data_IF_920103138582
#
_entry.id   IF_920103138582
#
_cell.length_a   1.000
_cell.length_b   1.000
_cell.length_c   1.000
_cell.angle_alpha   90.00
_cell.angle_beta   90.00
_cell.angle_gamma   90.00
#
_symmetry.space_group_name_H-M   'P 1'
#
loop_
_entity.id
_entity.type
_entity.pdbx_description
1 polymer ?
#
# COMPACT_ATOMS: atom_id res chain seq x y z
N UNK A 1 6.51 -14.13 -5.16
CA UNK A 1 5.97 -14.82 -4.05
C UNK A 1 4.82 -14.14 -2.86
N UNK A 2 4.04 -15.16 -2.77
CA UNK A 2 2.66 -15.02 -1.80
C UNK A 2 2.92 -15.31 -0.60
N UNK A 3 3.72 -15.80 0.52
CA UNK A 3 4.08 -16.68 0.98
C UNK A 3 3.61 -15.94 2.45
N UNK A 4 1.96 -17.20 2.50
CA UNK A 4 1.59 -17.07 3.97
C UNK A 4 0.28 -15.90 4.48
N UNK A 5 -0.62 -16.49 5.64
CA UNK A 5 -1.22 -15.71 6.88
C UNK A 5 -1.67 -14.18 6.88
N UNK A 6 -1.88 -13.86 5.57
CA UNK A 6 -3.01 -12.48 5.99
C UNK A 6 -2.39 -11.44 6.57
N UNK A 7 -1.39 -11.58 6.56
CA UNK A 7 -0.60 -9.95 7.46
C UNK A 7 0.59 -9.45 6.92
N UNK A 8 0.47 -8.52 7.25
CA UNK A 8 2.04 -7.48 6.88
C UNK A 8 3.39 -8.15 7.83
N UNK A 9 4.35 -8.54 7.14
CA UNK A 9 5.20 -8.86 7.96
C UNK A 9 6.10 -7.95 8.39
N UNK A 10 6.93 -8.22 9.60
CA UNK A 10 7.70 -7.15 10.07
C UNK A 10 9.02 -6.91 8.84
N UNK A 11 9.19 -5.78 9.47
CA UNK A 11 10.15 -5.23 8.14
C UNK A 11 9.52 -4.66 6.92
N UNK A 12 8.31 -4.84 6.71
CA UNK A 12 8.02 -4.85 5.27
C UNK A 12 6.78 -3.45 5.26
N UNK A 13 6.36 -3.07 4.12
CA UNK A 13 5.27 -1.96 4.20
C UNK A 13 4.25 -3.05 3.23
N UNK A 14 2.80 -2.76 3.79
CA UNK A 14 1.76 -3.69 2.75
C UNK A 14 0.57 -2.67 2.78
N UNK A 15 -0.02 -2.51 0.95
CA UNK A 15 -0.54 -1.92 0.72
C UNK A 15 -2.16 -2.94 0.74
N UNK A 16 -3.03 -2.44 0.99
CA UNK A 16 -4.83 -2.89 1.11
C UNK A 16 -5.07 -2.64 -0.21
N UNK A 17 -6.34 -3.66 -0.67
CA UNK A 17 -7.32 -3.29 -1.39
C UNK A 17 -8.53 -1.86 -1.20
N UNK A 18 -9.06 -2.75 -0.14
CA UNK A 18 -10.04 -1.77 0.83
C UNK A 18 -9.53 -1.08 2.02
N UNK A 19 -10.10 -0.70 2.47
CA UNK A 19 -10.18 0.19 3.92
C UNK A 19 -10.71 -0.72 5.31
N UNK A 20 -9.95 -0.30 6.09
CA UNK A 20 -10.70 -0.65 7.90
C UNK A 20 -12.33 -1.03 7.52
N UNK A 21 -13.04 -0.09 7.03
CA UNK A 21 -14.55 0.42 6.91
C UNK A 21 -15.16 -1.27 6.69
N UNK A 22 -14.74 -1.78 5.12
CA UNK A 22 -14.84 -3.04 4.19
C UNK A 22 -13.89 -4.36 4.92
N UNK A 23 -13.19 -4.17 5.80
CA UNK A 23 -12.47 -5.43 6.05
C UNK A 23 -11.09 -5.06 4.48
N UNK A 24 -9.89 -5.08 5.14
CA UNK A 24 -8.96 -4.52 4.53
C UNK A 24 -8.14 -5.97 3.17
N UNK A 25 -9.17 -6.61 2.87
CA UNK A 25 -9.28 -7.76 1.77
C UNK A 25 -7.93 -7.89 1.10
N UNK A 26 -7.78 -7.96 0.01
CA UNK A 26 -6.41 -8.63 -0.60
C UNK A 26 -5.23 -7.73 -0.08
N UNK A 27 -4.27 -8.00 0.36
CA UNK A 27 -2.70 -7.17 0.01
C UNK A 27 -1.99 -7.09 -0.71
N UNK A 28 -0.75 -6.28 -0.97
CA UNK A 28 0.64 -6.79 -1.66
C UNK A 28 1.87 -6.14 -0.39
N UNK A 29 2.39 -7.06 -0.12
CA UNK A 29 3.59 -6.81 -0.07
C UNK A 29 4.51 -5.47 -0.44
N UNK A 30 4.67 -4.67 0.20
CA UNK A 30 5.59 -3.64 -0.60
C UNK A 30 6.62 -3.73 -0.32
N UNK A 31 8.25 -3.99 -0.29
CA UNK A 31 9.14 -4.06 -0.01
C UNK A 31 10.27 -2.90 0.06
N UNK A 32 9.66 -2.20 -1.29
CA UNK A 32 10.65 -1.48 -2.19
C UNK A 32 9.70 -0.05 -2.38
N UNK A 33 10.95 1.07 -2.48
CA UNK A 33 10.23 1.88 -3.01
C UNK A 33 10.11 1.94 -4.39
N UNK A 34 9.28 2.86 -5.21
CA UNK A 34 8.85 2.75 -6.45
C UNK A 34 7.65 3.13 -6.97
N UNK A 35 7.77 2.74 -8.31
CA UNK A 35 6.42 3.08 -9.11
C UNK A 35 5.48 1.80 -9.08
N UNK A 36 4.50 1.89 -8.76
CA UNK A 36 3.18 0.76 -8.65
C UNK A 36 3.25 -0.03 -10.56
N UNK A 37 3.50 -1.35 -10.72
CA UNK A 37 3.60 -1.58 -12.71
C UNK A 37 2.42 -2.23 -12.23
N UNK A 38 1.62 -2.75 -13.91
CA UNK A 38 1.21 -3.54 -13.65
C UNK A 38 1.25 -5.03 -13.36
N UNK A 39 2.11 -5.28 -12.72
CA UNK A 39 2.27 -6.07 -12.21
C UNK A 39 2.47 -6.73 -10.86
N UNK A 40 2.29 -5.81 -10.37
CA UNK A 40 2.09 -4.99 -9.26
C UNK A 40 0.69 -5.49 -8.85
N UNK A 41 0.06 -6.97 -8.07
CA UNK A 41 -1.20 -7.34 -7.78
C UNK A 41 -1.53 -7.64 -6.41
N UNK A 42 -2.47 -7.21 -6.45
CA UNK A 42 -3.09 -8.01 -4.57
C UNK A 42 -3.33 -9.35 -4.81
N UNK A 43 -2.70 -10.50 -3.82
CA UNK A 43 -2.43 -11.74 -3.62
C UNK A 43 -2.63 -12.50 -2.54
N UNK A 44 -2.22 -11.60 -1.41
CA UNK A 44 -2.57 -11.94 0.28
C UNK A 44 -4.18 -11.78 0.58
N UNK A 45 -4.23 -12.87 1.77
CA UNK A 45 -5.37 -12.63 2.11
C UNK A 45 -6.34 -13.14 1.35
N UNK A 46 -7.78 -13.82 2.37
CA UNK A 46 -8.74 -13.90 1.98
C UNK A 46 -9.68 -12.88 1.76
N UNK A 47 -10.18 -12.33 0.03
CA UNK A 47 -10.67 -11.41 0.03
C UNK A 47 -10.95 -10.30 -1.07
N UNK A 48 -12.04 -9.48 -1.59
CA UNK A 48 -11.85 -8.66 -2.63
C UNK A 48 -10.47 -8.28 -3.42
N UNK A 49 -10.12 -7.82 -4.38
CA UNK A 49 -8.84 -7.37 -5.18
C UNK A 49 -7.80 -8.30 -5.51
N UNK A 50 -8.23 -9.46 -5.13
CA UNK A 50 -6.97 -10.20 -5.80
C UNK A 50 -6.76 -10.24 -6.95
N UNK A 51 -5.97 -10.48 -7.48
CA UNK A 51 -5.57 -10.08 -9.14
C UNK A 51 -5.62 -8.65 -9.42
N UNK A 52 -6.58 -7.73 -8.31
CA UNK A 52 -6.40 -6.42 -8.86
C UNK A 52 -4.80 -5.77 -9.03
N UNK A 53 -4.60 -4.86 -10.07
CA UNK A 53 -3.38 -4.40 -9.71
C UNK A 53 -3.54 -3.17 -8.70
N UNK A 54 -2.20 -3.07 -8.37
CA UNK A 54 -1.96 -1.94 -7.01
C UNK A 54 -2.01 -1.13 -7.22
N UNK A 55 -1.50 -0.09 -8.25
CA UNK A 55 -1.87 0.89 -8.84
C UNK A 55 -3.10 1.75 -9.18
N UNK A 56 -3.97 2.82 -8.08
CA UNK A 56 -5.30 3.15 -8.29
C UNK A 56 -6.28 2.04 -7.42
N UNK A 57 -6.46 1.64 -6.65
CA UNK A 57 -6.45 0.20 -5.95
C UNK A 57 -6.70 -0.12 -4.75
N UNK A 58 -5.11 0.72 -4.13
CA UNK A 58 -4.88 0.48 -2.81
C UNK A 58 -5.56 1.62 -1.70
N UNK A 59 -6.41 0.93 -0.77
CA UNK A 59 -7.12 2.41 -0.14
C UNK A 59 -6.89 2.18 1.49
N UNK A 60 -5.67 1.35 1.85
CA UNK A 60 -5.06 1.14 3.12
C UNK A 60 -3.58 0.60 3.16
N UNK A 61 -2.84 1.21 3.92
CA UNK A 61 -1.51 0.81 4.18
C UNK A 61 -1.30 0.55 5.40
N UNK A 62 -0.06 -0.59 5.89
CA UNK A 62 0.38 -0.62 7.08
C UNK A 62 2.04 -0.47 6.65
N UNK A 63 2.25 -0.20 7.80
CA UNK A 63 3.56 -0.08 8.08
C UNK A 63 4.18 -0.72 8.87
N UNK A 64 4.76 -1.81 8.71
CA UNK A 64 5.70 -2.55 9.79
C UNK A 64 7.23 -2.63 9.12
N UNK A 65 7.61 -1.44 8.36
CA UNK A 65 9.20 -1.38 8.10
C UNK A 65 9.86 -0.05 9.54
N UNK A 66 10.88 0.10 9.51
CA UNK A 66 11.63 1.07 10.70
C UNK A 66 11.71 2.49 9.95
N UNK A 67 11.04 2.69 9.33
CA UNK A 67 10.77 4.52 8.95
C UNK A 67 9.56 4.54 8.14
N UNK A 68 9.35 6.15 8.50
CA UNK A 68 7.92 6.32 7.69
C UNK A 68 7.80 5.97 6.29
N UNK A 69 6.70 5.41 5.86
CA UNK A 69 6.32 5.07 4.40
C UNK A 69 5.57 6.42 3.82
N UNK A 70 5.89 6.70 2.63
CA UNK A 70 5.62 7.86 2.27
C UNK A 70 4.55 7.24 1.06
N UNK A 71 3.12 7.30 0.30
CA UNK A 71 2.50 6.86 -0.64
C UNK A 71 2.24 7.99 -1.59
N UNK A 72 2.73 8.10 -3.08
CA UNK A 72 1.82 9.50 -3.78
C UNK A 72 0.88 9.04 -4.46
N UNK A 73 0.12 9.75 -4.92
CA UNK A 73 -0.54 10.34 -6.01
C UNK A 73 -0.12 10.12 -7.37
N UNK A 74 1.28 10.39 -7.63
CA UNK A 74 2.21 10.11 -9.12
C UNK A 74 2.81 9.11 -8.60
N UNK A 75 3.72 8.78 -10.18
CA UNK A 75 4.63 7.66 -10.29
C UNK A 75 5.66 8.67 -9.99
N UNK A 76 5.58 10.07 -9.98
CA UNK A 76 7.58 10.73 -10.02
C UNK A 76 7.59 10.92 -8.48
N UNK A 77 7.06 9.83 -7.49
CA UNK A 77 7.50 9.70 -5.76
C UNK A 77 7.83 11.00 -5.19
N UNK A 78 6.72 11.79 -5.91
CA UNK A 78 6.70 13.74 -5.06
C UNK A 78 5.31 14.29 -4.62
N UNK A 79 5.45 14.65 -3.71
CA UNK A 79 3.98 14.82 -2.65
C UNK A 79 3.57 16.24 -4.00
N UNK A 80 3.73 16.64 -5.10
CA UNK A 80 2.99 17.76 -6.08
C UNK A 80 1.40 17.81 -5.80
N UNK A 81 0.68 16.61 -6.07
CA UNK A 81 -0.71 16.33 -6.52
C UNK A 81 -0.88 16.23 -4.46
N UNK A 82 -0.67 14.81 -4.30
CA UNK A 82 -0.72 14.28 -2.67
C UNK A 82 -0.20 13.62 -2.39
N UNK A 83 0.33 13.34 -1.44
CA UNK A 83 0.94 12.38 -0.41
C UNK A 83 0.73 11.87 0.48
N UNK A 84 0.61 10.78 1.41
CA UNK A 84 0.38 10.51 2.44
C UNK A 84 1.14 9.96 3.47
N UNK A 85 1.78 10.25 4.34
CA UNK A 85 2.75 9.14 5.48
C UNK A 85 2.27 8.28 6.09
N UNK A 86 2.81 7.64 6.51
CA UNK A 86 2.05 6.07 7.73
C UNK A 86 3.57 5.96 8.47
N UNK A 87 3.67 6.25 9.83
CA UNK A 87 4.58 6.08 10.30
C UNK A 87 4.78 4.27 10.70
N UNK A 88 6.19 4.29 11.48
CA UNK A 88 6.22 2.61 11.63
C UNK A 88 5.49 2.26 12.49
N UNK A 89 5.31 0.98 12.58
CA UNK A 89 4.50 0.29 13.42
C UNK A 89 2.35 0.97 13.04
N UNK A 90 2.70 1.61 12.34
CA UNK A 90 0.87 2.10 11.57
C UNK A 90 0.55 1.41 10.79
N UNK A 91 -0.84 1.40 11.02
CA UNK A 91 -1.83 0.99 9.44
C UNK A 91 -2.90 2.05 9.75
N UNK A 92 -2.94 2.53 8.35
CA UNK A 92 -3.96 3.92 8.29
C UNK A 92 -4.38 3.79 7.04
N UNK A 93 -5.83 4.49 6.60
CA UNK A 93 -6.83 4.38 5.62
C UNK A 93 -6.25 5.68 4.77
N UNK A 94 -6.01 5.63 3.27
CA UNK A 94 -5.96 6.62 3.15
C UNK A 94 -7.28 7.42 2.86
N UNK A 95 -6.43 9.23 2.47
CA UNK A 95 -7.62 10.15 2.64
C UNK A 95 -7.85 9.90 1.12
N UNK A 96 -9.52 10.76 0.71
CA UNK A 96 -10.18 9.98 -0.61
C UNK A 96 -9.13 10.17 -1.74
N UNK A 97 -8.54 11.48 -1.54
CA UNK A 97 -7.59 11.58 -2.48
C UNK A 97 -6.55 11.01 -3.12
N UNK A 98 -6.48 10.10 -2.20
CA UNK A 98 -5.01 8.79 -2.41
C UNK A 98 -5.71 7.54 -2.98
N UNK A 99 -6.70 7.19 -2.27
CA UNK A 99 -7.85 6.23 -2.26
C UNK A 99 -8.21 6.26 -3.38
N UNK A 100 -7.61 4.51 -4.25
CA UNK A 100 -7.98 4.53 -5.72
C UNK A 100 -7.03 5.33 -6.91
N UNK A 101 -6.11 6.16 -6.04
CA UNK A 101 -5.52 6.80 -7.09
C UNK A 101 -3.87 7.06 -6.73
N UNK A 102 -3.34 6.01 -5.85
CA UNK A 102 -2.37 5.52 -5.41
C UNK A 102 -1.12 5.45 -6.61
N UNK A 103 0.07 5.70 -7.06
CA UNK A 103 0.87 5.45 -7.84
C UNK A 103 2.14 4.68 -7.81
N UNK A 104 2.52 5.37 -6.74
CA UNK A 104 4.10 5.11 -5.95
C UNK A 104 4.03 5.35 -4.45
N UNK A 105 5.67 4.62 -3.91
CA UNK A 105 5.75 4.56 -2.53
C UNK A 105 7.16 5.20 -2.53
N UNK A 106 7.44 5.49 -1.60
CA UNK A 106 8.72 5.93 -0.97
C UNK A 106 8.97 5.60 0.46
N UNK A 107 10.42 4.89 1.31
CA UNK A 107 10.76 5.02 2.65
C UNK A 107 11.48 6.48 2.41
N UNK A 108 10.65 7.26 3.52
CA UNK A 108 11.51 8.43 4.36
C UNK A 108 12.70 8.65 4.72
N UNK A 109 13.91 8.40 4.65
CA UNK A 109 14.84 8.87 5.65
C UNK A 109 14.89 9.75 6.71
#
# INVERSE_FOLDING_TARGET
MASGSGNCVSGDACLFYNSSQYGYGSFYGAPYSGNYTSDMKFGGGNGSGSGVQVKNHAAAAENMGGGPLNIYYNSDGNCKIACFTINSGTRADFPEILRDNNASQGWGI
#
